data_IF_465142156606
#
_entry.id   IF_465142156606
#
_cell.length_a   1.000
_cell.length_b   1.000
_cell.length_c   1.000
_cell.angle_alpha   90.00
_cell.angle_beta   90.00
_cell.angle_gamma   90.00
#
_symmetry.space_group_name_H-M   'P 1'
#
loop_
_entity.id
_entity.type
_entity.pdbx_description
1 polymer ?
#
# COMPACT_ATOMS: atom_id res chain seq x y z
N UNK A 1 -32.75 -60.59 -30.86
CA UNK A 1 -33.71 -60.51 -31.68
C UNK A 1 -34.12 -59.36 -31.64
N UNK A 2 -34.89 -58.48 -33.13
CA UNK A 2 -35.13 -57.24 -32.97
C UNK A 2 -36.93 -57.39 -32.18
N UNK A 3 -37.18 -56.19 -31.79
CA UNK A 3 -38.26 -55.66 -32.06
C UNK A 3 -38.64 -54.20 -31.45
N UNK A 4 -38.78 -53.13 -32.34
CA UNK A 4 -38.81 -51.46 -32.61
C UNK A 4 -40.18 -51.38 -32.52
N UNK A 5 -41.29 -51.08 -31.05
CA UNK A 5 -42.51 -50.31 -31.38
C UNK A 5 -42.29 -49.17 -31.43
N UNK A 6 -43.15 -48.44 -32.88
CA UNK A 6 -43.56 -47.34 -33.36
C UNK A 6 -44.82 -46.88 -32.23
N UNK A 7 -44.91 -45.65 -32.21
CA UNK A 7 -46.57 -44.89 -31.60
C UNK A 7 -47.21 -44.79 -32.93
N UNK A 8 -48.43 -45.26 -32.31
CA UNK A 8 -49.79 -44.87 -33.16
C UNK A 8 -50.47 -44.19 -32.37
N UNK A 9 -50.86 -42.79 -32.55
CA UNK A 9 -52.09 -41.71 -32.15
C UNK A 9 -53.26 -42.52 -32.52
N UNK A 10 -54.40 -41.61 -31.22
CA UNK A 10 -55.85 -42.14 -31.76
C UNK A 10 -56.45 -41.22 -30.29
N UNK A 11 -57.57 -40.44 -29.97
CA UNK A 11 -58.12 -39.34 -30.72
C UNK A 11 -59.25 -38.89 -29.76
N UNK A 12 -59.41 -37.51 -30.18
CA UNK A 12 -60.22 -36.51 -29.52
C UNK A 12 -61.52 -36.69 -29.36
N UNK A 13 -62.05 -36.48 -28.40
CA UNK A 13 -63.67 -35.78 -28.45
C UNK A 13 -63.72 -35.30 -26.68
N UNK A 14 -64.05 -34.32 -26.38
CA UNK A 14 -65.11 -33.21 -26.72
C UNK A 14 -65.92 -33.45 -24.94
N UNK A 15 -66.00 -32.74 -24.06
CA UNK A 15 -67.09 -31.11 -24.28
C UNK A 15 -67.23 -30.58 -22.81
N UNK A 16 -67.26 -29.41 -22.83
CA UNK A 16 -68.04 -28.41 -21.92
C UNK A 16 -67.33 -27.02 -21.39
N UNK A 17 -67.99 -26.10 -22.30
CA UNK A 17 -68.22 -24.46 -21.71
C UNK A 17 -67.62 -24.16 -20.23
N UNK A 18 -67.05 -23.48 -20.37
CA UNK A 18 -66.42 -21.97 -19.97
C UNK A 18 -67.35 -20.99 -18.67
N UNK A 19 -66.58 -20.78 -17.87
CA UNK A 19 -66.80 -19.28 -18.14
C UNK A 19 -65.69 -18.44 -17.84
N UNK A 20 -65.55 -16.98 -18.65
CA UNK A 20 -64.86 -16.08 -18.59
C UNK A 20 -64.31 -15.35 -17.38
N UNK A 21 -63.37 -15.65 -16.61
CA UNK A 21 -63.25 -14.28 -16.10
C UNK A 21 -61.96 -13.66 -16.74
N UNK A 22 -62.47 -12.09 -16.48
CA UNK A 22 -61.84 -11.03 -17.14
C UNK A 22 -60.51 -10.85 -16.49
N UNK A 23 -59.63 -11.92 -15.66
CA UNK A 23 -58.29 -11.31 -15.15
C UNK A 23 -57.55 -10.58 -16.12
N UNK A 24 -57.36 -9.20 -16.21
CA UNK A 24 -56.57 -8.74 -16.89
C UNK A 24 -55.49 -8.59 -16.67
N UNK A 25 -54.31 -9.69 -16.98
CA UNK A 25 -52.97 -9.72 -16.93
C UNK A 25 -52.01 -8.61 -16.90
N UNK A 26 -52.34 -7.33 -16.62
CA UNK A 26 -51.42 -6.20 -16.42
C UNK A 26 -49.82 -6.49 -16.18
N UNK A 27 -48.99 -7.52 -17.32
CA UNK A 27 -47.95 -7.51 -17.03
C UNK A 27 -47.49 -6.70 -15.82
N UNK A 28 -46.52 -7.15 -14.87
CA UNK A 28 -45.86 -6.36 -13.52
C UNK A 28 -44.61 -6.19 -14.12
N UNK A 29 -44.98 -4.95 -14.84
CA UNK A 29 -43.60 -4.37 -15.42
C UNK A 29 -42.69 -3.81 -14.00
N UNK A 30 -41.79 -4.28 -13.55
CA UNK A 30 -40.65 -3.61 -12.10
C UNK A 30 -39.80 -2.19 -12.94
N UNK A 31 -39.58 -1.66 -12.42
CA UNK A 31 -40.51 -0.61 -11.17
C UNK A 31 -41.95 -0.22 -11.41
N UNK A 32 -42.78 -0.50 -10.72
CA UNK A 32 -44.28 -0.13 -10.69
C UNK A 32 -44.32 1.40 -10.82
N UNK A 33 -45.49 1.76 -11.73
CA UNK A 33 -45.50 3.03 -11.70
C UNK A 33 -45.64 4.20 -10.52
N UNK A 34 -46.27 3.40 -9.57
CA UNK A 34 -46.75 3.99 -8.45
C UNK A 34 -45.06 4.51 -7.46
N UNK A 35 -43.98 3.75 -7.23
CA UNK A 35 -43.06 4.49 -7.26
C UNK A 35 -42.18 5.61 -7.95
N UNK A 36 -42.08 6.83 -6.95
CA UNK A 36 -41.67 7.61 -7.30
C UNK A 36 -40.30 7.95 -7.80
N UNK A 37 -39.71 7.95 -9.13
CA UNK A 37 -38.67 8.18 -9.60
C UNK A 37 -37.86 8.99 -8.86
N UNK A 38 -37.32 9.02 -7.78
CA UNK A 38 -36.79 10.51 -7.11
C UNK A 38 -37.23 10.41 -5.42
N UNK A 39 -36.01 10.52 -4.74
CA UNK A 39 -36.94 10.87 -3.58
C UNK A 39 -35.23 11.35 -2.60
N UNK A 40 -35.08 12.08 -1.40
CA UNK A 40 -34.02 12.76 -0.62
C UNK A 40 -32.91 12.13 -0.78
N UNK A 41 -32.68 10.77 -1.07
CA UNK A 41 -31.41 10.06 -1.02
C UNK A 41 -31.24 9.20 -2.61
N UNK A 42 -31.65 9.97 -3.56
CA UNK A 42 -31.38 9.52 -4.89
C UNK A 42 -30.35 10.96 -5.58
N UNK A 43 -29.50 10.55 -6.04
CA UNK A 43 -28.49 11.30 -6.65
C UNK A 43 -29.13 11.58 -8.11
N UNK A 44 -28.79 12.67 -8.66
CA UNK A 44 -29.15 13.35 -9.39
C UNK A 44 -28.52 12.23 -10.74
N UNK A 45 -28.79 11.69 -11.08
CA UNK A 45 -28.37 10.52 -12.58
C UNK A 45 -28.05 12.05 -13.94
N UNK A 46 -26.86 11.47 -14.17
CA UNK A 46 -26.20 12.54 -15.28
C UNK A 46 -26.03 11.32 -16.88
N UNK A 47 -26.54 11.65 -17.79
CA UNK A 47 -26.62 10.90 -18.93
C UNK A 47 -25.26 11.64 -19.38
N UNK A 48 -24.12 10.73 -19.49
CA UNK A 48 -22.46 11.15 -20.01
C UNK A 48 -23.23 11.23 -22.29
N UNK A 49 -22.67 12.13 -22.52
CA UNK A 49 -22.69 12.41 -23.84
C UNK A 49 -21.84 11.02 -24.51
N UNK A 50 -22.16 10.66 -25.37
CA UNK A 50 -21.46 9.68 -26.07
C UNK A 50 -19.82 9.73 -26.60
N UNK A 51 -19.91 11.33 -27.10
CA UNK A 51 -18.13 11.14 -26.91
C UNK A 51 -17.47 11.37 -25.61
N UNK A 52 -18.21 12.39 -24.74
CA UNK A 52 -17.56 11.88 -23.40
C UNK A 52 -17.22 10.63 -22.72
N UNK A 53 -18.51 9.52 -23.00
CA UNK A 53 -18.48 8.42 -22.90
C UNK A 53 -16.96 7.34 -23.66
N UNK A 54 -17.04 8.05 -24.18
CA UNK A 54 -15.44 7.41 -25.37
C UNK A 54 -14.68 7.60 -25.03
N UNK A 55 -14.25 9.29 -24.84
CA UNK A 55 -13.40 9.92 -24.04
C UNK A 55 -12.93 9.11 -23.00
N UNK A 56 -13.91 8.64 -21.92
CA UNK A 56 -13.81 8.55 -20.76
C UNK A 56 -13.04 6.52 -20.92
N UNK A 57 -13.47 5.92 -21.64
CA UNK A 57 -13.13 4.67 -22.36
C UNK A 57 -12.06 4.31 -22.81
N UNK A 58 -11.52 5.68 -23.62
CA UNK A 58 -10.03 5.73 -24.15
C UNK A 58 -9.01 6.05 -22.91
N UNK A 59 -9.34 7.19 -22.09
CA UNK A 59 -8.28 7.10 -21.16
C UNK A 59 -8.18 6.02 -20.18
N UNK A 60 -9.83 5.65 -20.01
CA UNK A 60 -9.45 3.94 -18.96
C UNK A 60 -8.14 2.65 -19.69
N UNK A 61 -8.48 3.25 -21.12
CA UNK A 61 -7.11 1.94 -21.72
C UNK A 61 -5.92 2.47 -21.93
N UNK A 62 -5.92 3.57 -21.80
CA UNK A 62 -4.08 4.37 -21.66
C UNK A 62 -3.83 4.78 -20.05
N UNK A 63 -4.97 4.90 -19.36
CA UNK A 63 -4.15 4.59 -17.85
C UNK A 63 -4.09 2.90 -17.86
N UNK A 64 -2.89 3.19 -16.95
CA UNK A 64 -3.01 1.45 -16.71
C UNK A 64 -3.26 1.13 -15.13
N UNK A 65 -4.67 1.36 -15.29
CA UNK A 65 -5.51 1.33 -14.37
C UNK A 65 -5.76 -0.14 -13.54
N UNK A 66 -6.51 -0.69 -12.53
CA UNK A 66 -6.94 -2.21 -12.02
C UNK A 66 -7.78 -2.54 -12.61
N UNK A 67 -8.25 -3.46 -13.03
CA UNK A 67 -9.96 -4.01 -13.35
C UNK A 67 -11.03 -3.88 -12.56
N UNK A 68 -11.10 -3.68 -11.63
CA UNK A 68 -11.86 -3.05 -10.37
C UNK A 68 -11.88 -1.76 -10.59
N UNK A 69 -10.88 -0.78 -10.71
CA UNK A 69 -11.59 0.62 -10.84
C UNK A 69 -12.29 0.70 -12.65
N UNK A 70 -11.78 0.21 -13.56
CA UNK A 70 -12.23 0.31 -14.80
C UNK A 70 -14.02 -0.31 -14.67
N UNK A 71 -14.34 -1.60 -13.89
CA UNK A 71 -15.43 -1.70 -13.91
C UNK A 71 -16.29 -0.95 -13.44
N UNK A 72 -15.62 -0.21 -11.99
CA UNK A 72 -16.43 0.66 -11.43
C UNK A 72 -16.95 2.21 -12.30
N UNK A 73 -15.74 2.39 -13.27
CA UNK A 73 -15.90 3.45 -13.82
C UNK A 73 -16.98 3.42 -14.35
N UNK A 74 -17.26 1.92 -15.60
CA UNK A 74 -18.32 1.54 -16.39
C UNK A 74 -19.27 1.50 -15.43
N UNK A 75 -20.20 0.98 -14.78
CA UNK A 75 -21.02 1.02 -13.80
C UNK A 75 -21.57 2.48 -13.56
N UNK A 76 -20.54 3.58 -13.56
CA UNK A 76 -20.97 4.98 -13.54
C UNK A 76 -21.50 5.27 -14.41
N UNK A 77 -20.97 4.77 -15.84
CA UNK A 77 -21.30 5.67 -16.97
C UNK A 77 -22.87 5.19 -17.43
N UNK A 78 -22.87 3.49 -17.14
CA UNK A 78 -24.02 2.83 -17.55
C UNK A 78 -25.12 3.70 -16.94
N UNK A 79 -25.30 3.61 -15.16
CA UNK A 79 -26.36 3.60 -14.36
C UNK A 79 -26.52 4.93 -14.44
N UNK A 80 -25.88 6.23 -15.09
CA UNK A 80 -25.48 7.44 -15.43
C UNK A 80 -25.52 8.21 -13.97
N UNK A 81 -24.46 7.81 -12.89
CA UNK A 81 -24.21 8.11 -11.90
C UNK A 81 -22.31 9.12 -12.43
N UNK A 82 -22.36 10.30 -11.52
CA UNK A 82 -21.42 10.87 -11.38
C UNK A 82 -19.81 10.25 -11.15
N UNK A 83 -18.98 10.29 -11.96
CA UNK A 83 -17.38 9.64 -11.27
C UNK A 83 -16.93 9.88 -9.81
N UNK A 84 -16.49 9.06 -9.22
CA UNK A 84 -15.90 8.49 -8.13
C UNK A 84 -14.84 10.36 -8.10
N UNK A 85 -15.25 10.68 -6.52
CA UNK A 85 -13.77 11.40 -6.63
C UNK A 85 -12.83 10.79 -6.45
N UNK A 86 -11.37 10.75 -6.81
CA UNK A 86 -10.48 11.10 -5.98
C UNK A 86 -10.49 10.71 -4.73
N UNK A 87 -10.01 9.63 -4.21
CA UNK A 87 -9.54 9.55 -2.51
C UNK A 87 -8.73 9.77 -2.26
N UNK A 88 -8.32 11.16 -0.89
CA UNK A 88 -6.79 11.23 -0.47
C UNK A 88 -6.55 10.16 -0.34
N UNK A 89 -4.99 10.34 -0.83
CA UNK A 89 -3.97 9.63 -0.56
C UNK A 89 -3.50 9.20 0.82
N UNK A 90 -4.10 7.97 1.34
CA UNK A 90 -3.83 7.24 2.46
C UNK A 90 -2.60 7.55 3.03
N UNK A 91 -2.77 8.10 3.89
CA UNK A 91 -1.58 7.99 4.82
C UNK A 91 -1.21 7.18 5.52
N UNK A 92 -0.51 6.65 5.78
CA UNK A 92 -0.10 5.03 6.05
C UNK A 92 0.24 5.53 7.60
N UNK A 93 -1.32 5.64 8.32
CA UNK A 93 -1.34 5.91 9.82
C UNK A 93 -1.47 4.83 10.53
N UNK A 94 -0.92 3.29 10.15
CA UNK A 94 -0.71 2.27 10.46
C UNK A 94 0.73 1.72 11.43
N UNK A 95 1.78 2.89 11.36
CA UNK A 95 3.00 3.22 11.63
C UNK A 95 3.34 4.20 12.65
N UNK A 96 1.69 4.93 12.74
CA UNK A 96 2.18 6.23 13.58
C UNK A 96 2.29 5.69 15.10
N UNK A 97 4.08 5.99 15.75
CA UNK A 97 3.72 5.44 16.75
C UNK A 97 3.24 6.32 17.82
N UNK A 98 3.00 7.26 17.70
CA UNK A 98 1.14 7.90 18.75
C UNK A 98 0.32 6.64 18.76
N UNK A 99 -0.33 6.32 17.46
CA UNK A 99 -1.50 5.30 17.50
C UNK A 99 -1.40 3.95 18.46
N UNK A 100 -0.25 2.98 18.37
CA UNK A 100 -0.08 2.15 19.12
C UNK A 100 0.35 2.64 20.56
N UNK A 101 1.01 4.15 21.11
CA UNK A 101 1.08 4.56 22.03
C UNK A 101 -0.01 4.63 22.92
N UNK A 102 -0.96 5.45 22.01
CA UNK A 102 -2.55 5.82 22.34
C UNK A 102 -3.71 4.07 22.95
N UNK A 103 -3.00 3.21 21.84
CA UNK A 103 -3.97 2.11 21.94
C UNK A 103 -3.37 1.16 23.64
N UNK A 104 -2.44 1.10 23.31
CA UNK A 104 -1.93 0.79 25.07
C UNK A 104 -2.53 1.40 26.18
N UNK A 105 -2.23 2.87 26.11
CA UNK A 105 -2.97 3.71 26.93
C UNK A 105 -4.64 3.20 27.49
N UNK A 106 -5.21 3.19 26.21
CA UNK A 106 -6.85 2.51 26.11
C UNK A 106 -6.57 1.27 27.06
N UNK A 107 -5.77 0.57 26.51
CA UNK A 107 -5.90 -0.65 27.24
C UNK A 107 -5.67 -0.82 28.62
N UNK A 108 -4.50 -0.13 29.01
CA UNK A 108 -4.06 -0.03 30.09
C UNK A 108 -4.90 1.12 30.96
N UNK A 109 -5.86 1.88 30.40
CA UNK A 109 -6.74 2.80 31.05
C UNK A 109 -8.49 1.84 31.78
N UNK A 110 -8.74 1.03 30.55
CA UNK A 110 -9.29 -0.13 30.71
C UNK A 110 -9.01 -1.25 31.54
N UNK A 111 -7.56 -1.50 32.01
CA UNK A 111 -7.24 -2.75 32.61
C UNK A 111 -7.98 -2.59 34.18
N UNK A 112 -8.64 -3.43 34.44
CA UNK A 112 -9.28 -3.85 36.07
C UNK A 112 -8.36 -4.59 36.36
N UNK A 113 -8.35 -4.41 37.75
CA UNK A 113 -7.87 -5.99 37.93
C UNK A 113 -8.81 -6.67 38.50
N UNK A 114 -8.60 -8.21 38.31
CA UNK A 114 -9.13 -9.29 37.88
C UNK A 114 -8.98 -10.07 39.51
N UNK A 115 -10.22 -10.34 39.65
CA UNK A 115 -10.45 -11.32 41.36
C UNK A 115 -9.75 -12.53 41.22
N UNK A 116 -9.14 -13.60 42.51
CA UNK A 116 -8.20 -14.34 42.05
C UNK A 116 -9.06 -15.27 41.52
N UNK A 117 -9.95 -15.71 41.65
CA UNK A 117 -11.29 -16.43 41.14
C UNK A 117 -11.46 -16.49 39.82
N UNK A 118 -11.28 -15.37 39.54
CA UNK A 118 -11.49 -15.26 38.08
C UNK A 118 -9.99 -15.01 37.27
N UNK A 119 -8.86 -15.07 37.80
CA UNK A 119 -7.94 -15.34 37.40
C UNK A 119 -7.60 -17.03 37.46
N UNK A 120 -7.95 -17.85 38.36
CA UNK A 120 -7.78 -19.48 38.14
C UNK A 120 -8.82 -19.58 37.29
N UNK A 121 -10.00 -19.70 37.50
CA UNK A 121 -11.04 -19.57 36.37
C UNK A 121 -10.66 -19.16 34.70
N UNK A 122 -9.55 -18.48 35.00
CA UNK A 122 -9.30 -18.17 32.88
C UNK A 122 -7.56 -19.22 32.98
N UNK A 123 -7.71 -19.89 33.58
CA UNK A 123 -6.51 -20.76 33.41
C UNK A 123 -5.22 -20.19 32.93
N UNK A 124 -5.10 -19.04 33.85
CA UNK A 124 -3.85 -18.41 33.78
C UNK A 124 -2.72 -19.10 34.22
N UNK A 125 -3.01 -19.84 35.26
CA UNK A 125 -1.89 -20.80 35.76
C UNK A 125 -1.62 -22.36 34.98
N UNK A 126 -2.42 -22.56 33.84
CA UNK A 126 -2.27 -23.68 33.07
C UNK A 126 -1.47 -23.76 32.12
N UNK A 127 0.13 -24.31 32.82
CA UNK A 127 1.08 -24.32 31.49
C UNK A 127 0.41 -24.51 29.97
N UNK A 128 1.05 -23.86 29.11
CA UNK A 128 0.30 -24.53 28.17
C UNK A 128 1.18 -25.85 27.58
N UNK A 129 0.41 -27.02 27.10
CA UNK A 129 1.69 -28.19 26.35
C UNK A 129 2.46 -27.20 25.56
N UNK A 130 4.00 -27.60 25.49
CA UNK A 130 5.08 -27.14 24.88
C UNK A 130 4.32 -27.61 23.24
N UNK A 131 4.72 -26.70 22.74
CA UNK A 131 4.62 -26.40 21.17
C UNK A 131 5.81 -25.89 20.58
N UNK A 132 6.19 -26.35 20.29
CA UNK A 132 7.53 -26.02 18.92
C UNK A 132 7.09 -24.82 18.19
N UNK A 133 7.67 -23.64 17.64
CA UNK A 133 7.10 -23.04 16.89
C UNK A 133 7.41 -23.91 15.55
N UNK A 134 6.28 -23.24 14.53
CA UNK A 134 6.85 -23.86 13.28
C UNK A 134 7.63 -23.41 12.58
N UNK A 135 8.99 -23.97 12.63
CA UNK A 135 9.98 -23.55 12.24
C UNK A 135 9.94 -24.32 10.37
N UNK A 136 9.44 -23.86 9.64
CA UNK A 136 9.68 -23.90 8.50
C UNK A 136 10.90 -24.52 8.06
N UNK A 137 12.09 -23.87 8.56
CA UNK A 137 13.36 -24.18 8.15
C UNK A 137 14.12 -25.08 8.45
N UNK A 138 15.00 -26.01 7.92
CA UNK A 138 15.54 -26.89 8.05
C UNK A 138 16.69 -26.43 9.06
N UNK A 139 16.78 -27.17 10.24
CA UNK A 139 17.95 -26.92 11.23
C UNK A 139 19.14 -26.58 10.46
N UNK A 140 19.71 -25.86 10.52
CA UNK A 140 21.14 -25.57 10.00
C UNK A 140 22.41 -26.26 10.75
N UNK A 141 23.30 -27.13 10.04
CA UNK A 141 24.35 -27.62 9.96
C UNK A 141 25.01 -26.99 11.30
N UNK A 142 25.27 -25.39 11.76
CA UNK A 142 25.63 -24.75 13.05
C UNK A 142 25.02 -26.02 14.66
N UNK A 143 23.48 -25.69 14.16
CA UNK A 143 22.74 -26.06 15.00
C UNK A 143 22.51 -27.71 15.41
N UNK A 144 22.95 -28.33 14.29
CA UNK A 144 23.23 -29.89 14.54
C UNK A 144 24.21 -30.26 15.40
N UNK A 145 25.47 -29.43 14.76
CA UNK A 145 26.88 -29.98 15.20
C UNK A 145 26.58 -28.89 16.71
N UNK A 146 26.15 -28.06 17.43
CA UNK A 146 25.98 -27.79 18.39
C UNK A 146 25.32 -29.08 19.33
N UNK A 147 24.01 -29.62 18.75
CA UNK A 147 23.31 -30.43 19.37
C UNK A 147 24.11 -32.01 19.95
N UNK A 148 25.41 -32.02 18.63
CA UNK A 148 25.53 -33.37 18.69
C UNK A 148 26.76 -33.38 19.96
N UNK A 149 27.41 -31.95 20.27
CA UNK A 149 28.28 -32.01 21.05
C UNK A 149 27.38 -31.47 22.30
N UNK A 150 26.04 -30.61 23.06
CA UNK A 150 25.33 -31.00 23.63
C UNK A 150 25.38 -32.41 24.47
N UNK A 151 24.68 -33.29 22.96
CA UNK A 151 24.30 -34.68 23.36
C UNK A 151 25.63 -35.38 23.63
N UNK A 152 26.35 -35.39 23.13
CA UNK A 152 27.90 -36.12 23.73
C UNK A 152 28.35 -35.87 25.25
N UNK A 153 28.11 -34.81 25.44
CA UNK A 153 28.74 -34.58 27.26
C UNK A 153 30.14 -33.66 26.99
N UNK A 154 30.74 -33.61 25.75
CA UNK A 154 31.74 -33.45 25.87
C UNK A 154 31.76 -32.00 24.61
N UNK A 155 32.42 -30.78 25.60
CA UNK A 155 32.26 -29.61 24.73
C UNK A 155 33.86 -29.61 24.13
N UNK A 156 33.53 -30.11 22.84
CA UNK A 156 34.37 -29.72 21.82
C UNK A 156 34.26 -28.63 21.69
N UNK A 157 34.95 -27.93 22.00
CA UNK A 157 35.54 -26.32 22.01
C UNK A 157 36.06 -26.19 20.27
N UNK A 158 34.89 -26.07 19.49
CA UNK A 158 35.21 -25.47 18.16
C UNK A 158 36.65 -24.46 18.11
N UNK A 159 38.02 -24.84 18.36
CA UNK A 159 39.08 -23.96 18.13
C UNK A 159 38.88 -22.84 16.76
N UNK A 160 37.74 -23.23 15.89
CA UNK A 160 37.50 -22.12 15.45
C UNK A 160 37.80 -20.71 16.18
N UNK A 161 38.34 -20.06 16.17
CA UNK A 161 38.80 -18.47 16.94
C UNK A 161 37.82 -17.94 15.52
N UNK A 162 36.70 -17.39 15.46
CA UNK A 162 35.87 -16.72 14.64
C UNK A 162 37.20 -15.81 13.90
N UNK A 163 37.41 -15.78 12.91
CA UNK A 163 38.45 -14.58 12.55
C UNK A 163 38.23 -13.31 13.00
N UNK A 164 38.77 -13.03 13.82
CA UNK A 164 38.50 -11.22 14.88
C UNK A 164 37.87 -10.59 13.72
N UNK A 165 36.74 -9.68 13.33
CA UNK A 165 36.68 -9.21 12.43
C UNK A 165 37.13 -8.19 12.32
N UNK A 166 37.41 -7.97 11.72
CA UNK A 166 38.82 -6.79 11.32
C UNK A 166 37.84 -5.40 11.77
N UNK A 167 38.23 -4.65 12.94
CA UNK A 167 37.29 -3.21 12.94
C UNK A 167 37.04 -2.64 11.82
N UNK A 168 35.92 -2.46 11.62
CA UNK A 168 35.49 -2.03 10.12
C UNK A 168 36.93 -0.65 10.36
N UNK A 169 37.11 -0.27 9.44
CA UNK A 169 38.29 1.03 9.08
C UNK A 169 37.58 2.27 9.55
N UNK A 170 37.54 2.55 10.64
CA UNK A 170 37.04 4.21 10.76
C UNK A 170 36.97 4.45 9.14
N UNK A 171 36.23 4.63 8.80
CA UNK A 171 35.94 5.57 7.60
C UNK A 171 35.86 6.85 8.70
N UNK A 172 36.81 7.63 8.03
CA UNK A 172 37.23 9.17 8.52
C UNK A 172 35.76 9.74 9.06
N UNK A 173 35.43 9.68 10.04
CA UNK A 173 34.34 10.48 10.53
C UNK A 173 34.09 12.17 9.68
N UNK A 174 33.58 11.74 8.56
CA UNK A 174 33.11 13.13 7.71
C UNK A 174 32.60 13.72 8.29
N UNK A 175 33.08 15.28 8.34
CA UNK A 175 32.29 16.40 9.52
C UNK A 175 31.44 17.05 8.43
N UNK A 176 30.55 17.55 8.99
CA UNK A 176 29.20 18.59 8.24
C UNK A 176 30.43 19.52 7.70
N UNK A 177 31.97 20.00 8.43
CA UNK A 177 32.47 21.03 8.15
C UNK A 177 33.10 20.62 6.84
N UNK A 178 33.90 19.01 6.75
CA UNK A 178 34.74 18.73 5.52
C UNK A 178 33.86 18.59 4.07
N UNK A 179 32.46 18.47 4.14
CA UNK A 179 31.19 18.62 3.29
C UNK A 179 31.50 19.98 2.58
N UNK A 180 31.07 21.03 3.69
CA UNK A 180 31.16 22.64 3.37
C UNK A 180 32.06 22.90 2.24
N UNK A 181 33.48 22.01 3.15
CA UNK A 181 34.49 22.94 2.01
C UNK A 181 34.69 22.37 0.76
N UNK A 182 34.39 20.97 0.75
CA UNK A 182 34.07 20.56 -0.64
C UNK A 182 33.30 21.13 -1.35
N UNK A 183 32.13 21.54 -1.19
CA UNK A 183 31.24 21.87 -2.04
C UNK A 183 31.73 23.70 -2.38
N UNK A 184 32.28 24.33 -1.65
CA UNK A 184 32.83 25.35 -1.76
C UNK A 184 34.06 25.49 -2.87
N UNK A 185 34.75 24.31 -3.04
CA UNK A 185 35.85 24.11 -3.43
C UNK A 185 34.78 23.75 -4.90
N UNK A 186 34.11 23.05 -5.39
CA UNK A 186 33.43 22.78 -6.23
C UNK A 186 32.49 24.23 -6.79
N UNK A 187 32.09 24.91 -6.15
CA UNK A 187 31.74 26.36 -6.96
C UNK A 187 32.48 27.25 -6.61
N UNK A 188 34.17 26.97 -6.83
CA UNK A 188 35.25 27.81 -7.15
C UNK A 188 35.63 27.09 -8.15
N UNK A 189 35.52 26.10 -8.89
CA UNK A 189 36.21 25.25 -9.90
C UNK A 189 35.35 25.75 -11.37
N UNK A 190 33.86 25.70 -10.69
CA UNK A 190 32.59 26.21 -11.69
C UNK A 190 33.19 27.70 -12.01
N UNK A 191 33.28 28.60 -10.92
CA UNK A 191 33.29 30.19 -11.26
C UNK A 191 34.59 30.30 -12.15
N UNK A 192 35.75 29.24 -11.56
CA UNK A 192 36.66 29.54 -12.31
C UNK A 192 36.54 28.90 -14.07
N UNK A 193 36.08 27.97 -14.26
CA UNK A 193 35.79 27.51 -15.64
C UNK A 193 35.16 28.02 -16.05
N UNK A 194 34.09 28.51 -15.45
CA UNK A 194 33.04 29.62 -16.44
C UNK A 194 34.28 30.77 -16.87
N UNK A 195 35.37 31.65 -16.52
CA UNK A 195 36.08 32.78 -16.64
C UNK A 195 36.87 32.25 -17.54
N UNK A 196 37.40 30.77 -17.06
CA UNK A 196 37.93 29.90 -18.88
C UNK A 196 37.45 30.17 -20.07
N UNK A 197 35.73 29.94 -19.42
CA UNK A 197 35.13 29.86 -21.11
C UNK A 197 34.63 31.51 -21.70
N UNK A 198 34.69 32.37 -20.70
CA UNK A 198 34.40 33.48 -20.84
C UNK A 198 35.52 34.27 -21.84
N UNK A 199 36.94 34.35 -21.08
CA UNK A 199 37.83 34.38 -21.99
C UNK A 199 38.04 33.30 -23.28
N UNK A 200 37.85 32.47 -23.77
CA UNK A 200 37.46 31.69 -25.02
C UNK A 200 36.40 32.27 -25.79
N UNK A 201 35.45 33.02 -25.47
CA UNK A 201 34.44 33.28 -26.03
C UNK A 201 33.38 32.60 -25.67
N UNK A 202 32.94 31.39 -25.32
CA UNK A 202 31.89 30.56 -25.60
C UNK A 202 31.37 31.04 -24.20
N UNK A 203 31.35 31.77 -23.42
CA UNK A 203 30.96 32.05 -21.85
C UNK A 203 29.26 31.90 -21.89
N UNK A 204 28.99 32.40 -22.97
CA UNK A 204 27.58 33.36 -22.92
C UNK A 204 26.20 31.69 -23.43
N UNK A 205 27.27 30.54 -23.97
CA UNK A 205 26.48 29.32 -23.77
C UNK A 205 26.15 28.66 -22.81
N UNK A 206 27.20 28.81 -21.39
CA UNK A 206 27.26 27.57 -20.32
C UNK A 206 27.08 28.71 -18.87
N UNK A 207 27.22 30.62 -19.55
CA UNK A 207 26.51 30.99 -18.20
C UNK A 207 25.08 30.78 -17.57
N UNK A 208 24.44 30.61 -17.92
CA UNK A 208 23.01 30.04 -17.57
C UNK A 208 23.13 28.74 -16.69
N UNK A 209 23.82 27.82 -17.21
CA UNK A 209 23.82 26.74 -16.54
C UNK A 209 24.52 26.48 -15.34
N UNK A 210 25.91 26.90 -15.44
CA UNK A 210 26.69 27.27 -14.63
C UNK A 210 26.26 27.89 -13.08
N UNK A 211 25.64 28.91 -13.58
CA UNK A 211 24.64 29.85 -12.53
C UNK A 211 23.65 28.71 -11.71
N UNK A 212 23.31 28.04 -12.42
CA UNK A 212 22.30 26.69 -12.40
C UNK A 212 22.91 25.66 -11.00
N UNK A 213 23.74 24.95 -11.29
CA UNK A 213 24.75 24.50 -10.48
C UNK A 213 25.20 25.15 -9.46
N UNK A 214 26.33 26.52 -9.52
CA UNK A 214 26.41 27.55 -7.87
C UNK A 214 25.21 27.57 -7.32
N UNK A 215 23.99 27.75 -7.77
CA UNK A 215 23.18 28.31 -6.94
C UNK A 215 22.30 26.88 -6.28
N UNK A 216 22.65 25.53 -6.80
CA UNK A 216 22.29 24.35 -6.16
C UNK A 216 23.29 23.62 -5.16
N UNK A 217 24.56 24.10 -5.36
CA UNK A 217 25.77 23.87 -4.51
C UNK A 217 25.46 24.37 -3.04
N UNK A 218 25.11 26.00 -3.52
CA UNK A 218 24.80 26.76 -2.60
C UNK A 218 23.43 26.66 -1.88
N UNK A 219 22.29 25.90 -1.94
CA UNK A 219 21.71 25.73 -1.75
C UNK A 219 21.51 24.28 -1.01
N UNK A 220 22.63 23.28 -1.27
CA UNK A 220 22.76 22.41 -0.57
C UNK A 220 23.90 22.74 0.82
N UNK A 221 24.62 23.80 0.80
CA UNK A 221 25.44 24.03 1.72
C UNK A 221 24.25 24.60 3.08
N UNK A 222 23.24 25.43 2.73
CA UNK A 222 22.42 26.08 3.28
C UNK A 222 21.52 24.83 3.80
N UNK A 223 21.52 23.85 3.07
CA UNK A 223 20.68 22.71 4.14
C UNK A 223 21.54 22.24 5.09
N UNK A 224 22.76 21.71 4.47
CA UNK A 224 23.62 20.89 5.90
C UNK A 224 23.76 22.23 6.92
N UNK A 225 24.09 23.61 6.91
CA UNK A 225 24.20 24.66 7.87
C UNK A 225 22.71 24.28 8.84
N UNK A 226 21.42 24.55 7.89
CA UNK A 226 20.34 24.33 8.90
C UNK A 226 20.39 23.07 9.46
N UNK A 227 20.07 22.11 8.87
CA UNK A 227 20.01 20.87 9.44
C UNK A 227 20.96 20.52 11.06
N UNK A 228 23.08 21.37 10.59
CA UNK A 228 23.84 21.49 11.87
C UNK A 228 23.12 22.60 13.02
N UNK A 229 22.42 23.30 12.61
CA UNK A 229 21.81 24.16 13.73
C UNK A 229 20.52 23.83 14.57
N UNK A 230 19.44 23.25 13.95
CA UNK A 230 18.77 22.28 13.82
C UNK A 230 19.19 20.85 14.84
N UNK A 231 20.17 20.58 15.18
CA UNK A 231 20.95 19.41 15.49
C UNK A 231 21.14 20.34 16.95
N UNK A 232 21.97 21.22 16.97
CA UNK A 232 22.33 22.44 18.03
C UNK A 232 20.96 22.71 19.19
N UNK A 233 20.10 22.52 18.54
CA UNK A 233 19.48 23.24 19.46
C UNK A 233 18.21 22.10 19.74
N UNK A 234 19.11 21.22 19.58
CA UNK A 234 18.18 19.82 19.43
C UNK A 234 16.59 19.02 19.12
N UNK A 235 16.49 20.06 17.90
CA UNK A 235 15.09 19.95 16.97
C UNK A 235 15.95 18.67 16.05
N UNK A 236 14.47 17.98 15.67
CA UNK A 236 14.89 16.87 14.43
C UNK A 236 14.58 16.98 13.58
N UNK A 237 15.67 17.56 12.50
CA UNK A 237 15.05 17.65 11.31
C UNK A 237 14.52 16.89 10.29
N UNK A 238 13.25 16.71 9.62
CA UNK A 238 12.17 15.97 8.98
C UNK A 238 12.63 16.31 7.60
N UNK A 239 13.21 15.39 6.72
CA UNK A 239 13.08 15.83 4.94
C UNK A 239 12.25 15.48 4.29
#
# INVERSE_FOLDING_TARGET
MNKSEKLTVANNSDSITSPQTTDNVETRVWPSTRIPQGGLFHTPKYEYSKETADLIRLLMKESKMSMLMRKQIDYHIRNGEPLPKPKSPRVNTSMDPDKEALEILKRARNAKRKSLAAIRASGAYDLPRYRPKPDAKMPSEKAKKLLQETMSGLHISETCLKPLRKPKSKTTDITNEDIINELLDQINERAEWLAEMEELGEGKRYRDEIREQIADLLRHIKLIETKAKLQKEGIRYVE
#
